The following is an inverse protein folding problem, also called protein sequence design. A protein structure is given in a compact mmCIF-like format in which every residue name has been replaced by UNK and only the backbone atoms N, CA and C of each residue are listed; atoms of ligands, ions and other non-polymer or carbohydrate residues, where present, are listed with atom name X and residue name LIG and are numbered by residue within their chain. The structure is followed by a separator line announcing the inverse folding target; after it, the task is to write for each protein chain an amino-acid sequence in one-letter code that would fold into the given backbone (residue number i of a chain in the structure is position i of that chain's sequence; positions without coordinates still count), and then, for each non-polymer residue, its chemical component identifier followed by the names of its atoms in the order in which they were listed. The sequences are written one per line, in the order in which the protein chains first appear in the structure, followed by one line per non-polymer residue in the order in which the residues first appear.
data_IF_502097791907
#
_entry.id   IF_502097791907
#
_cell.length_a   1.000
_cell.length_b   1.000
_cell.length_c   1.000
_cell.angle_alpha   90.00
_cell.angle_beta   90.00
_cell.angle_gamma   90.00
#
_symmetry.space_group_name_H-M   'P 1'
#
loop_
_entity.id
_entity.type
_entity.pdbx_description
1 polymer ?
#
# COMPACT_ATOMS: atom_id res chain seq x y z
N UNK A 1 22.34 -20.83 11.17
CA UNK A 1 21.01 -21.21 11.40
C UNK A 1 20.41 -20.01 11.22
N UNK A 2 20.15 -19.68 9.49
CA UNK A 2 19.38 -18.45 8.87
C UNK A 2 18.05 -19.47 8.54
N UNK A 3 17.20 -18.62 8.97
CA UNK A 3 15.73 -18.32 9.02
C UNK A 3 15.61 -17.13 8.01
N UNK A 4 14.52 -18.36 6.43
CA UNK A 4 14.38 -17.01 5.73
C UNK A 4 13.03 -16.77 6.28
N UNK A 5 12.74 -16.07 5.73
CA UNK A 5 11.43 -14.73 6.47
C UNK A 5 10.63 -14.66 5.24
N UNK A 6 9.19 -15.38 5.24
CA UNK A 6 8.00 -15.22 4.03
C UNK A 6 7.76 -13.66 3.98
N UNK A 7 7.99 -13.23 2.96
CA UNK A 7 7.07 -11.94 2.52
C UNK A 7 5.81 -12.39 2.15
N UNK A 8 5.25 -11.52 3.00
CA UNK A 8 4.00 -11.70 3.45
C UNK A 8 3.27 -10.20 1.91
N UNK A 9 3.19 -10.91 0.75
CA UNK A 9 2.55 -9.90 0.07
C UNK A 9 0.59 -9.54 0.34
N UNK A 10 0.46 -8.43 1.00
CA UNK A 10 -0.61 -7.75 0.90
C UNK A 10 -0.57 -6.92 -0.27
N UNK A 11 -2.32 -7.34 -0.97
CA UNK A 11 -2.37 -7.12 -2.34
C UNK A 11 -3.13 -5.96 -2.63
N UNK A 12 -2.88 -4.90 -3.53
CA UNK A 12 -3.67 -3.36 -3.75
C UNK A 12 -4.81 -3.92 -4.02
N UNK A 13 -5.95 -4.08 -3.13
CA UNK A 13 -7.48 -4.11 -3.59
C UNK A 13 -7.80 -2.55 -4.26
N UNK A 14 -7.70 -2.18 -5.07
CA UNK A 14 -8.23 -1.15 -5.78
C UNK A 14 -9.83 -0.86 -5.83
N UNK A 15 -10.26 -0.58 -4.79
CA UNK A 15 -11.63 0.42 -4.67
C UNK A 15 -11.88 1.94 -5.53
N UNK A 16 -11.69 1.58 -6.77
CA UNK A 16 -12.93 3.27 -7.01
C UNK A 16 -14.08 3.35 -6.77
N UNK A 17 -14.36 4.26 -5.53
CA UNK A 17 -15.80 4.84 -5.76
C UNK A 17 -15.53 6.05 -6.43
N UNK A 18 -16.47 6.24 -7.14
CA UNK A 18 -16.64 7.45 -8.03
C UNK A 18 -17.14 8.96 -6.97
N UNK A 19 -16.43 9.59 -6.99
CA UNK A 19 -17.45 11.19 -6.60
C UNK A 19 -16.81 12.43 -7.18
N UNK A 20 -18.20 12.48 -7.88
CA UNK A 20 -18.09 13.48 -9.33
C UNK A 20 -17.95 14.89 -8.88
N UNK A 21 -16.27 15.82 -9.05
CA UNK A 21 -16.93 17.46 -9.43
C UNK A 21 -16.67 17.59 -10.57
N UNK A 22 -17.43 18.74 -11.25
CA UNK A 22 -17.52 19.50 -11.95
C UNK A 22 -16.31 20.09 -12.63
N UNK A 23 -15.90 19.77 -13.76
CA UNK A 23 -14.89 21.24 -14.19
C UNK A 23 -15.10 22.21 -14.76
N UNK A 24 -14.85 23.67 -14.80
CA UNK A 24 -15.58 24.83 -15.47
C UNK A 24 -14.91 25.14 -16.95
N UNK A 25 -16.00 25.43 -18.09
CA UNK A 25 -15.60 25.57 -19.07
C UNK A 25 -14.80 26.11 -19.55
N UNK A 26 -13.95 25.96 -20.79
CA UNK A 26 -13.11 26.75 -21.87
C UNK A 26 -13.19 26.37 -23.17
N UNK A 27 -14.39 26.84 -23.98
CA UNK A 27 -13.77 27.44 -25.18
C UNK A 27 -13.14 26.45 -26.31
N UNK A 28 -14.19 26.04 -27.07
CA UNK A 28 -13.73 25.77 -28.27
C UNK A 28 -12.75 26.22 -29.21
N UNK A 29 -12.01 25.68 -30.16
CA UNK A 29 -11.27 25.85 -31.44
C UNK A 29 -11.21 24.42 -32.51
N UNK A 30 -11.67 24.43 -33.01
CA UNK A 30 -11.76 23.59 -34.27
C UNK A 30 -10.39 23.49 -35.15
N UNK A 31 -9.88 22.14 -35.71
CA UNK A 31 -9.80 21.31 -36.49
C UNK A 31 -9.26 20.19 -36.94
N UNK A 32 -10.06 19.42 -37.40
CA UNK A 32 -10.03 18.42 -38.99
C UNK A 32 -8.91 17.20 -38.74
N UNK A 33 -10.10 16.53 -39.49
CA UNK A 33 -9.34 15.19 -39.63
C UNK A 33 -8.48 15.14 -41.26
N UNK A 34 -7.62 14.32 -41.47
CA UNK A 34 -8.51 13.05 -42.90
C UNK A 34 -8.06 11.60 -42.57
N UNK A 35 -8.95 10.60 -42.20
CA UNK A 35 -9.23 9.61 -42.67
C UNK A 35 -8.03 8.96 -43.72
N UNK A 36 -7.65 8.19 -43.31
CA UNK A 36 -7.51 6.90 -44.75
C UNK A 36 -7.95 5.49 -44.50
N UNK A 37 -8.69 4.59 -45.12
CA UNK A 37 -9.39 3.67 -44.92
C UNK A 37 -8.93 2.93 -46.52
N UNK A 38 -8.95 1.24 -46.67
CA UNK A 38 -8.29 0.46 -46.50
C UNK A 38 -7.44 -0.04 -47.87
N UNK A 39 -6.90 -1.35 -47.53
CA UNK A 39 -6.51 -1.84 -48.67
C UNK A 39 -6.63 -4.00 -48.42
N UNK A 40 -7.78 -4.71 -48.75
CA UNK A 40 -8.41 -5.71 -48.62
C UNK A 40 -7.58 -6.34 -49.77
N UNK A 41 -6.58 -7.77 -49.55
CA UNK A 41 -6.78 -9.21 -50.88
C UNK A 41 -6.36 -10.17 -50.12
N UNK A 42 -7.74 -10.80 -50.01
CA UNK A 42 -8.09 -12.36 -50.58
C UNK A 42 -6.27 -13.32 -51.20
N UNK A 43 -6.10 -14.00 -51.71
CA UNK A 43 -6.54 -15.54 -51.01
C UNK A 43 -5.43 -16.61 -51.45
N UNK A 44 -5.30 -17.38 -50.59
CA UNK A 44 -5.17 -19.17 -51.37
C UNK A 44 -4.57 -19.93 -50.60
N UNK A 45 -5.57 -21.08 -50.16
CA UNK A 45 -5.28 -22.47 -49.79
C UNK A 45 -4.70 -23.14 -50.68
N UNK A 46 -4.22 -24.78 -50.79
CA UNK A 46 -4.70 -25.51 -50.61
C UNK A 46 -4.22 -26.70 -49.36
N UNK A 47 -5.21 -27.58 -48.95
CA UNK A 47 -5.07 -28.69 -48.37
C UNK A 47 -3.32 -29.77 -48.11
N UNK A 48 -3.84 -30.00 -47.11
CA UNK A 48 -3.57 -31.63 -46.94
C UNK A 48 -4.00 -32.05 -45.38
N UNK A 49 -4.24 -33.03 -45.76
CA UNK A 49 -4.72 -33.62 -44.31
C UNK A 49 -3.99 -34.21 -43.43
N UNK A 50 -4.07 -34.78 -42.24
CA UNK A 50 -2.94 -35.62 -41.66
C UNK A 50 -3.45 -35.91 -39.94
N UNK A 51 -4.17 -37.27 -39.91
CA UNK A 51 -4.76 -37.34 -38.69
C UNK A 51 -3.42 -37.99 -37.78
N UNK A 52 -3.86 -37.58 -36.47
CA UNK A 52 -2.43 -38.56 -35.80
C UNK A 52 -3.22 -38.84 -34.32
N UNK A 53 -3.40 -39.88 -34.20
CA UNK A 53 -4.31 -40.75 -33.21
C UNK A 53 -3.81 -40.95 -31.64
N UNK A 54 -4.46 -41.63 -30.80
CA UNK A 54 -4.96 -41.65 -29.44
C UNK A 54 -3.86 -42.39 -28.93
N UNK A 55 -3.19 -41.81 -27.65
CA UNK A 55 -1.79 -42.34 -26.40
C UNK A 55 -2.22 -43.87 -26.68
N UNK A 56 -1.14 -44.79 -26.62
CA UNK A 56 -1.31 -46.08 -26.66
C UNK A 56 -0.92 -46.08 -25.11
N UNK A 57 -1.26 -47.15 -24.27
CA UNK A 57 -1.39 -48.05 -23.57
C UNK A 57 -0.78 -49.31 -23.56
N UNK A 58 0.52 -49.46 -22.76
CA UNK A 58 1.24 -50.25 -22.63
C UNK A 58 2.84 -49.95 -21.37
N UNK A 59 2.33 -51.36 -20.56
CA UNK A 59 3.06 -51.92 -19.28
C UNK A 59 4.55 -52.10 -19.86
N UNK A 60 5.74 -51.74 -19.06
CA UNK A 60 7.04 -52.42 -18.85
C UNK A 60 7.32 -52.31 -17.72
N UNK A 61 7.96 -52.78 -17.33
CA UNK A 61 8.98 -53.16 -15.72
C UNK A 61 10.71 -53.09 -16.44
N UNK A 62 11.52 -51.78 -16.18
CA UNK A 62 12.69 -52.63 -15.44
C UNK A 62 13.46 -51.82 -14.25
N UNK A 63 13.59 -52.29 -13.49
CA UNK A 63 14.08 -51.99 -12.01
C UNK A 63 15.64 -51.20 -12.06
N UNK A 64 15.69 -50.11 -11.39
CA UNK A 64 16.95 -49.84 -10.38
C UNK A 64 16.61 -48.98 -8.59
N UNK A 65 16.93 -49.34 -8.20
CA UNK A 65 16.38 -49.51 -6.52
C UNK A 65 17.35 -48.24 -6.31
N UNK A 66 16.74 -46.99 -5.72
CA UNK A 66 17.64 -46.43 -4.51
C UNK A 66 16.31 -45.69 -3.43
N UNK A 67 16.12 -46.03 -2.42
CA UNK A 67 15.03 -45.88 -1.74
C UNK A 67 14.55 -44.27 -1.39
N UNK A 68 13.14 -44.42 -1.46
CA UNK A 68 12.68 -43.43 -1.00
C UNK A 68 11.08 -43.74 -1.42
N UNK A 69 10.19 -43.50 -0.39
CA UNK A 69 8.82 -44.12 -0.31
C UNK A 69 8.32 -43.17 -1.64
N UNK A 70 8.13 -43.76 -2.84
CA UNK A 70 7.43 -43.41 -4.28
C UNK A 70 6.00 -43.36 -3.41
N UNK A 71 5.41 -42.17 -3.37
CA UNK A 71 4.14 -41.82 -3.58
C UNK A 71 3.29 -41.71 -5.19
N UNK A 72 2.93 -42.56 -5.00
CA UNK A 72 2.43 -43.05 -6.07
C UNK A 72 1.06 -41.88 -6.94
N UNK A 73 1.58 -40.93 -7.74
CA UNK A 73 0.98 -39.93 -7.75
C UNK A 73 -0.35 -39.92 -8.40
N UNK A 74 -1.65 -39.11 -7.79
CA UNK A 74 -3.25 -40.17 -8.51
C UNK A 74 -2.97 -39.58 -10.22
N UNK A 75 -3.78 -40.49 -11.33
CA UNK A 75 -4.15 -39.31 -12.34
C UNK A 75 -4.49 -38.04 -12.86
N UNK A 76 -5.25 -37.73 -11.73
CA UNK A 76 -5.38 -36.40 -11.37
C UNK A 76 -4.08 -35.28 -11.29
N UNK A 77 -2.87 -35.48 -10.25
CA UNK A 77 -1.67 -35.07 -10.38
C UNK A 77 -0.95 -35.26 -11.52
N UNK A 78 -0.84 -35.75 -12.09
CA UNK A 78 -0.09 -36.39 -13.32
C UNK A 78 -0.83 -35.47 -14.45
N UNK A 79 -1.84 -35.70 -14.48
CA UNK A 79 -2.55 -34.75 -15.16
C UNK A 79 -2.19 -32.94 -15.00
N UNK A 80 -2.41 -32.67 -13.58
CA UNK A 80 -1.80 -31.44 -13.51
C UNK A 80 -0.67 -31.06 -13.82
N UNK A 81 0.78 -31.93 -13.06
CA UNK A 81 2.07 -31.88 -13.60
C UNK A 81 2.09 -31.63 -15.23
N UNK A 82 1.59 -32.11 -16.00
CA UNK A 82 1.65 -32.17 -17.72
C UNK A 82 0.85 -30.98 -17.97
N UNK A 83 -0.47 -30.29 -17.36
CA UNK A 83 -0.83 -29.13 -17.22
C UNK A 83 0.24 -27.80 -17.53
N UNK A 84 1.16 -27.86 -15.90
CA UNK A 84 2.08 -26.92 -15.51
C UNK A 84 3.23 -27.31 -16.34
N UNK A 85 3.45 -28.53 -17.10
CA UNK A 85 5.12 -28.28 -18.22
C UNK A 85 4.50 -27.68 -19.59
N UNK A 86 3.02 -28.04 -19.71
CA UNK A 86 2.75 -27.50 -21.08
C UNK A 86 2.61 -25.55 -20.46
N UNK A 87 2.61 -24.96 -19.24
CA UNK A 87 2.78 -23.72 -19.63
C UNK A 87 3.98 -23.39 -19.62
N UNK A 88 5.04 -24.04 -19.27
CA UNK A 88 6.32 -24.31 -19.02
C UNK A 88 7.30 -23.91 -20.60
N UNK A 89 6.63 -25.31 -21.52
CA UNK A 89 7.23 -24.92 -22.36
C UNK A 89 6.11 -24.37 -23.42
N UNK A 90 5.61 -23.49 -23.32
CA UNK A 90 5.19 -22.69 -24.21
C UNK A 90 5.29 -20.79 -23.93
N UNK A 91 6.35 -20.69 -22.22
CA UNK A 91 6.81 -19.65 -22.50
C UNK A 91 7.99 -19.22 -23.28
N UNK A 92 7.91 -17.95 -23.65
CA UNK A 92 8.91 -17.36 -24.35
C UNK A 92 10.27 -17.07 -23.57
N UNK A 93 11.43 -17.28 -24.10
CA UNK A 93 13.05 -17.28 -22.88
C UNK A 93 13.04 -15.86 -21.98
N UNK A 94 11.80 -14.78 -22.13
CA UNK A 94 11.66 -13.50 -21.37
C UNK A 94 10.50 -14.19 -20.56
N UNK A 95 9.91 -14.85 -20.55
CA UNK A 95 8.70 -15.22 -19.66
C UNK A 95 9.09 -16.25 -18.78
N UNK A 96 10.06 -16.82 -18.87
CA UNK A 96 10.42 -18.38 -17.76
C UNK A 96 10.36 -18.07 -16.25
N UNK A 97 10.64 -16.67 -15.91
CA UNK A 97 10.38 -16.59 -14.72
C UNK A 97 8.87 -16.35 -14.02
N UNK A 98 7.78 -16.01 -14.82
CA UNK A 98 6.80 -15.79 -14.86
C UNK A 98 5.59 -16.44 -14.72
N UNK A 99 6.20 -17.74 -16.16
CA UNK A 99 5.13 -19.21 -15.86
C UNK A 99 5.98 -20.12 -14.86
N UNK A 100 7.17 -20.11 -13.96
CA UNK A 100 7.46 -20.58 -13.09
C UNK A 100 6.33 -20.41 -11.89
N UNK A 101 6.65 -18.71 -11.47
CA UNK A 101 5.92 -18.14 -10.53
C UNK A 101 4.13 -18.92 -10.01
N UNK A 102 3.73 -18.33 -12.29
CA UNK A 102 2.14 -18.99 -11.51
C UNK A 102 2.02 -20.59 -11.46
N UNK A 103 2.94 -21.41 -12.27
CA UNK A 103 2.63 -22.81 -12.10
C UNK A 103 2.72 -23.34 -10.82
N UNK A 104 3.77 -22.38 -9.55
CA UNK A 104 4.09 -22.73 -8.02
C UNK A 104 2.57 -22.38 -7.43
N UNK A 105 1.58 -21.47 -7.66
CA UNK A 105 0.69 -20.29 -7.42
C UNK A 105 -0.94 -21.71 -7.64
N UNK A 106 -0.58 -22.07 -8.80
CA UNK A 106 -1.90 -22.91 -8.92
C UNK A 106 -1.59 -24.11 -8.79
N UNK A 107 -0.19 -25.04 -8.60
CA UNK A 107 -0.28 -26.11 -7.83
C UNK A 107 -0.26 -26.20 -6.22
N UNK A 108 0.05 -24.66 -5.58
CA UNK A 108 -0.31 -24.72 -4.55
C UNK A 108 -1.90 -24.44 -3.99
N UNK A 109 -2.55 -23.94 -4.87
CA UNK A 109 -4.17 -23.56 -5.12
C UNK A 109 -4.78 -25.03 -5.26
N UNK A 110 -4.41 -26.00 -6.28
CA UNK A 110 -4.80 -27.24 -5.93
C UNK A 110 -5.34 -28.10 -4.99
N UNK A 111 -3.72 -27.93 -4.42
CA UNK A 111 -3.65 -28.96 -2.76
C UNK A 111 -4.02 -28.26 -1.75
N UNK A 112 -5.11 -26.98 -2.06
CA UNK A 112 -5.81 -26.11 -0.99
C UNK A 112 -7.65 -26.81 -1.22
N UNK A 113 -7.90 -27.57 -2.31
CA UNK A 113 -9.12 -28.03 -2.81
C UNK A 113 -9.27 -29.08 -1.87
N UNK A 114 -10.89 -29.73 -1.76
CA UNK A 114 -10.81 -30.82 -1.15
C UNK A 114 -9.80 -32.18 -2.00
N UNK A 115 -9.99 -33.27 -0.85
CA UNK A 115 -9.68 -34.36 -1.25
C UNK A 115 -10.69 -35.51 -2.26
N UNK A 116 -11.96 -34.87 -1.64
CA UNK A 116 -13.02 -35.38 -3.00
C UNK A 116 -13.05 -34.78 -4.25
N UNK A 117 -12.80 -33.64 -4.34
CA UNK A 117 -12.69 -32.99 -5.74
C UNK A 117 -11.30 -33.25 -6.58
N UNK A 118 -10.22 -32.99 -5.77
CA UNK A 118 -8.52 -33.99 -6.38
C UNK A 118 -8.63 -35.01 -7.10
N UNK A 119 -9.48 -35.92 -6.45
CA UNK A 119 -9.70 -37.09 -6.62
C UNK A 119 -11.12 -37.51 -7.88
N UNK A 120 -11.74 -36.18 -8.29
CA UNK A 120 -13.12 -37.09 -9.23
C UNK A 120 -12.32 -36.23 -10.34
N UNK A 121 -13.60 -37.33 -11.30
CA UNK A 121 -13.43 -37.38 -12.77
C UNK A 121 -14.07 -35.76 -13.49
N UNK A 122 -14.76 -34.52 -12.58
CA UNK A 122 -14.94 -33.02 -12.87
C UNK A 122 -13.36 -32.56 -12.88
N UNK A 123 -12.56 -32.98 -11.61
CA UNK A 123 -11.30 -31.90 -11.28
C UNK A 123 -10.15 -32.20 -12.98
N UNK A 124 -10.39 -33.81 -13.31
CA UNK A 124 -9.70 -33.85 -14.37
C UNK A 124 -9.98 -33.78 -15.88
N UNK A 125 -11.32 -33.27 -15.87
CA UNK A 125 -11.87 -33.07 -17.16
C UNK A 125 -11.36 -31.44 -17.32
N UNK A 126 -11.56 -31.03 -15.89
CA UNK A 126 -10.88 -29.30 -16.04
C UNK A 126 -9.68 -28.80 -16.43
N UNK A 127 -9.03 -29.78 -15.43
CA UNK A 127 -7.46 -29.91 -16.02
C UNK A 127 -7.49 -29.63 -17.52
N UNK A 128 -7.71 -31.17 -17.94
CA UNK A 128 -7.28 -31.54 -19.18
C UNK A 128 -8.12 -30.65 -20.64
N UNK A 129 -9.23 -30.10 -20.36
CA UNK A 129 -10.21 -28.69 -21.12
C UNK A 129 -8.70 -27.78 -21.12
N UNK A 130 -8.14 -26.81 -20.05
CA UNK A 130 -7.44 -26.07 -19.65
C UNK A 130 -6.45 -26.26 -20.27
N UNK A 131 -5.15 -27.55 -20.49
CA UNK A 131 -4.72 -28.07 -21.11
C UNK A 131 -4.48 -27.52 -22.71
N UNK A 132 -5.08 -28.96 -23.08
CA UNK A 132 -5.86 -28.70 -24.34
C UNK A 132 -5.67 -27.01 -25.20
N UNK A 133 -6.61 -26.29 -24.33
CA UNK A 133 -6.88 -24.46 -24.20
C UNK A 133 -5.43 -23.88 -24.38
N UNK A 134 -4.59 -24.03 -23.55
CA UNK A 134 -3.27 -23.42 -23.62
C UNK A 134 -2.83 -24.40 -24.91
N UNK A 135 -2.51 -25.65 -24.97
CA UNK A 135 -1.90 -25.95 -26.29
C UNK A 135 -2.39 -25.91 -27.43
N UNK A 136 -4.05 -25.16 -27.75
CA UNK A 136 -4.26 -24.84 -29.27
C UNK A 136 -3.97 -23.66 -29.21
N UNK A 137 -4.09 -22.65 -27.94
CA UNK A 137 -3.87 -21.21 -28.55
C UNK A 137 -3.33 -20.36 -27.08
N UNK A 138 -1.92 -21.03 -27.63
CA UNK A 138 -0.40 -20.21 -26.79
C UNK A 138 -0.56 -19.02 -26.15
N UNK A 139 -0.65 -17.99 -27.56
CA UNK A 139 -0.82 -16.83 -27.49
C UNK A 139 -1.79 -16.42 -25.93
N UNK A 140 -3.27 -17.29 -25.66
CA UNK A 140 -4.01 -16.66 -24.48
C UNK A 140 -3.83 -17.21 -23.08
N UNK A 141 -2.47 -18.13 -23.29
CA UNK A 141 -1.90 -19.01 -22.04
C UNK A 141 -2.32 -17.98 -20.68
N UNK A 142 -2.20 -17.44 -20.60
CA UNK A 142 -2.26 -16.51 -19.02
C UNK A 142 -3.88 -16.02 -18.98
N UNK A 143 -4.29 -15.78 -19.73
CA UNK A 143 -6.00 -15.88 -19.49
C UNK A 143 -6.66 -17.14 -19.39
N UNK A 144 -6.04 -18.28 -19.44
CA UNK A 144 -6.43 -19.73 -19.29
C UNK A 144 -5.58 -20.39 -17.74
N UNK A 145 -4.54 -19.84 -17.66
CA UNK A 145 -4.37 -19.68 -16.30
C UNK A 145 -5.17 -19.25 -15.29
N UNK A 146 -5.56 -18.09 -15.91
CA UNK A 146 -6.10 -17.14 -14.47
C UNK A 146 -7.55 -18.09 -14.66
N UNK A 147 -8.83 -18.28 -15.48
CA UNK A 147 -9.46 -18.73 -15.23
C UNK A 147 -9.61 -20.21 -14.62
N UNK A 148 -8.69 -20.93 -14.53
CA UNK A 148 -8.27 -22.18 -14.02
C UNK A 148 -8.33 -22.19 -12.56
N UNK A 149 -7.23 -21.00 -12.40
CA UNK A 149 -7.30 -20.24 -10.94
C UNK A 149 -8.44 -20.15 -10.40
N UNK A 150 -9.53 -19.35 -11.00
CA UNK A 150 -10.88 -18.97 -10.56
C UNK A 150 -11.86 -20.46 -10.26
N UNK A 151 -11.58 -21.38 -11.25
CA UNK A 151 -12.69 -22.68 -10.91
C UNK A 151 -11.73 -22.57 -9.54
N UNK A 152 -10.40 -23.28 -9.36
CA UNK A 152 -9.93 -24.32 -8.35
C UNK A 152 -10.26 -23.33 -6.83
N UNK A 153 -10.36 -21.83 -7.13
CA UNK A 153 -10.53 -21.32 -6.40
C UNK A 153 -12.30 -21.37 -5.55
N UNK A 154 -13.48 -21.64 -6.40
CA UNK A 154 -14.93 -22.02 -6.45
C UNK A 154 -14.61 -23.73 -5.92
N UNK A 155 -13.89 -24.20 -5.61
CA UNK A 155 -13.75 -25.98 -5.30
C UNK A 155 -12.82 -25.80 -4.12
N UNK A 156 -11.89 -24.53 -3.77
CA UNK A 156 -11.16 -24.79 -2.35
C UNK A 156 -12.68 -24.26 -1.29
N UNK A 157 -13.43 -22.96 -1.66
CA UNK A 157 -14.57 -22.68 -1.01
C UNK A 157 -15.58 -23.28 -0.61
N UNK A 158 -16.15 -24.17 -1.30
CA UNK A 158 -16.99 -25.17 -0.96
C UNK A 158 -16.68 -26.21 0.19
N UNK A 159 -17.42 -25.96 1.59
CA UNK A 159 -17.23 -27.02 2.27
C UNK A 159 -18.11 -28.06 2.31
N UNK A 160 -17.53 -29.14 2.60
CA UNK A 160 -17.68 -30.76 1.81
C UNK A 160 -19.30 -30.97 2.51
N UNK A 161 -20.14 -30.82 1.26
CA UNK A 161 -21.45 -31.54 1.29
C UNK A 161 -21.27 -32.53 1.06
N UNK A 162 -21.85 -33.91 2.29
CA UNK A 162 -22.14 -35.44 2.22
C UNK A 162 -23.08 -35.32 1.37
N UNK A 163 -22.77 -36.19 -0.07
CA UNK A 163 -23.93 -36.57 -0.68
C UNK A 163 -23.84 -38.21 -0.40
N UNK A 164 -24.45 -38.60 0.11
CA UNK A 164 -25.76 -40.06 0.11
C UNK A 164 -26.96 -39.60 -0.57
N UNK A 165 -26.94 -40.91 -1.44
CA UNK A 165 -27.95 -40.74 -2.48
C UNK A 165 -29.82 -41.33 -1.94
N UNK A 166 -30.49 -40.74 -2.12
CA UNK A 166 -31.85 -41.25 -2.75
C UNK A 166 -32.67 -41.50 -1.10
N UNK A 167 -33.46 -40.70 -1.12
CA UNK A 167 -34.54 -41.12 -0.72
C UNK A 167 -36.25 -40.19 -0.94
N UNK A 168 -37.24 -40.16 -1.24
CA UNK A 168 -38.45 -39.40 -1.71
C UNK A 168 -38.94 -38.07 -1.39
N UNK A 169 -39.21 -37.17 -1.73
CA UNK A 169 -40.41 -35.68 -1.47
C UNK A 169 -40.91 -35.81 -0.41
N UNK A 170 -41.15 -34.75 0.28
CA UNK A 170 -42.08 -33.79 0.49
C UNK A 170 -41.57 -32.63 0.98
N UNK A 171 -42.24 -31.68 0.63
CA UNK A 171 -42.49 -30.34 0.87
C UNK A 171 -42.89 -30.37 2.05
N UNK A 172 -41.83 -29.83 3.10
CA UNK A 172 -42.57 -28.77 4.43
C UNK A 172 -41.64 -27.61 5.15
N UNK A 173 -41.92 -26.86 5.49
CA UNK A 173 -41.25 -25.45 5.80
C UNK A 173 -40.60 -25.91 7.12
N UNK A 174 -39.67 -25.43 6.69
CA UNK A 174 -38.83 -25.03 7.87
C UNK A 174 -38.61 -23.82 7.97
N UNK A 175 -38.80 -23.28 9.56
CA UNK A 175 -38.84 -22.05 9.83
C UNK A 175 -37.90 -20.66 9.59
N UNK A 176 -38.10 -19.90 9.17
CA UNK A 176 -37.13 -18.74 8.89
C UNK A 176 -36.61 -18.48 10.27
N UNK A 177 -35.67 -18.69 10.80
CA UNK A 177 -34.37 -18.27 11.71
C UNK A 177 -34.57 -17.11 11.30
N UNK A 178 -34.78 -16.15 11.95
CA UNK A 178 -34.47 -14.64 12.38
C UNK A 178 -33.48 -14.51 13.03
N UNK A 179 -32.36 -13.98 12.25
CA UNK A 179 -31.12 -13.58 12.21
C UNK A 179 -31.43 -12.93 13.71
N UNK A 180 -31.08 -13.28 14.61
CA UNK A 180 -30.59 -12.19 16.19
C UNK A 180 -29.55 -11.05 15.83
N UNK A 181 -30.08 -10.26 15.61
CA UNK A 181 -29.10 -8.79 15.22
C UNK A 181 -28.15 -8.78 15.90
N UNK A 182 -28.49 -9.40 17.50
CA UNK A 182 -27.17 -9.16 18.78
C UNK A 182 -25.64 -10.28 18.31
N UNK A 183 -26.49 -11.33 17.80
CA UNK A 183 -25.59 -12.58 17.85
C UNK A 183 -24.41 -11.80 16.11
N UNK A 184 -24.98 -11.26 15.35
CA UNK A 184 -24.50 -10.75 14.39
C UNK A 184 -22.90 -9.69 14.63
N UNK A 185 -23.77 -8.05 15.55
CA UNK A 185 -23.22 -7.79 15.73
C UNK A 185 -21.64 -7.63 17.01
N UNK A 186 -21.86 -9.09 17.60
CA UNK A 186 -21.39 -9.39 18.70
C UNK A 186 -19.80 -10.50 17.69
N UNK A 187 -20.22 -11.45 16.69
CA UNK A 187 -19.33 -11.49 15.77
C UNK A 187 -18.38 -10.65 15.06
N UNK A 188 -19.44 -9.40 14.68
CA UNK A 188 -18.65 -8.93 13.72
C UNK A 188 -17.27 -8.10 15.03
N UNK A 189 -17.63 -7.39 16.05
CA UNK A 189 -16.65 -6.92 17.25
C UNK A 189 -15.61 -7.89 17.47
N UNK A 190 -16.07 -9.09 17.47
CA UNK A 190 -14.91 -10.12 17.81
C UNK A 190 -13.45 -10.19 16.88
N UNK A 191 -14.58 -10.41 15.12
CA UNK A 191 -13.71 -9.98 14.10
C UNK A 191 -12.56 -9.28 14.10
N UNK A 192 -13.24 -7.50 14.24
CA UNK A 192 -12.70 -6.67 15.07
C UNK A 192 -11.73 -6.59 15.84
N UNK A 193 -11.30 -7.48 16.69
CA UNK A 193 -10.59 -7.45 18.13
C UNK A 193 -9.65 -8.53 17.63
N UNK A 194 -10.08 -9.31 16.63
CA UNK A 194 -8.93 -10.49 16.08
C UNK A 194 -7.87 -9.70 15.34
N UNK A 195 -8.82 -8.75 13.90
CA UNK A 195 -7.89 -7.86 13.12
C UNK A 195 -7.31 -7.01 13.95
N UNK A 196 -7.39 -5.94 14.91
CA UNK A 196 -6.57 -5.78 15.97
C UNK A 196 -5.48 -6.32 16.71
N UNK A 197 -5.26 -7.44 17.41
CA UNK A 197 -4.20 -7.85 17.51
C UNK A 197 -3.11 -8.32 16.50
N UNK A 198 -4.16 -8.78 14.98
CA UNK A 198 -3.16 -8.82 14.28
C UNK A 198 -2.30 -7.66 13.58
N UNK A 199 -2.81 -6.43 13.35
CA UNK A 199 -2.16 -5.13 13.09
C UNK A 199 -1.40 -5.11 14.06
N UNK A 200 -1.69 -5.33 15.42
CA UNK A 200 -0.50 -4.86 16.63
C UNK A 200 0.95 -5.65 16.41
N UNK A 201 0.47 -6.81 15.96
CA UNK A 201 1.79 -7.80 15.53
C UNK A 201 2.69 -7.72 14.81
N UNK A 202 1.70 -6.93 13.56
CA UNK A 202 2.71 -6.40 12.17
C UNK A 202 2.98 -5.23 12.40
N UNK A 203 2.35 -4.02 12.96
CA UNK A 203 2.91 -3.24 13.50
C UNK A 203 4.50 -3.38 14.23
N UNK A 204 4.30 -4.25 15.14
CA UNK A 204 5.68 -4.83 16.14
C UNK A 204 6.77 -4.81 14.96
N UNK A 205 6.11 -5.83 13.90
CA UNK A 205 7.50 -6.30 13.38
C UNK A 205 7.70 -5.51 12.18
N UNK A 206 6.87 -4.53 11.60
CA UNK A 206 7.72 -3.65 10.77
C UNK A 206 8.53 -2.97 11.94
N UNK A 207 8.30 -1.94 13.06
CA UNK A 207 8.89 -0.97 13.81
C UNK A 207 10.58 -1.49 13.71
N UNK A 208 10.53 -3.41 13.97
CA UNK A 208 11.37 -4.03 14.57
C UNK A 208 12.56 -3.84 13.52
N UNK A 209 11.83 -4.15 11.91
CA UNK A 209 12.62 -4.11 10.75
C UNK A 209 13.20 -1.99 10.46
N UNK A 210 12.58 -1.78 10.67
CA UNK A 210 13.04 -0.23 10.66
C UNK A 210 14.40 -0.41 11.58
N UNK A 211 14.48 -0.10 13.13
CA UNK A 211 15.12 -0.43 13.74
C UNK A 211 16.45 -0.90 13.29
N UNK A 212 16.03 -2.24 12.64
CA UNK A 212 17.24 -3.37 11.90
C UNK A 212 18.01 -2.63 10.37
N UNK A 213 17.15 -1.42 10.03
CA UNK A 213 17.43 -0.95 8.61
C UNK A 213 18.20 0.40 9.06
N UNK A 214 17.66 1.00 10.19
CA UNK A 214 18.28 2.09 10.87
C UNK A 214 19.77 1.77 10.95
N UNK A 215 20.28 0.81 11.96
CA UNK A 215 21.68 0.51 11.74
C UNK A 215 22.15 -0.17 10.64
N UNK A 216 21.73 -0.44 9.50
CA UNK A 216 22.27 -1.35 8.11
C UNK A 216 22.98 0.02 7.58
N UNK A 217 24.30 -0.16 7.52
CA UNK A 217 25.68 0.40 6.31
C UNK A 217 24.46 0.37 4.82
N UNK A 218 24.61 1.95 4.27
CA UNK A 218 24.41 2.23 2.91
C UNK A 218 25.38 2.13 1.79
N UNK A 219 25.37 0.98 1.21
CA UNK A 219 26.06 0.82 0.06
C UNK A 219 25.38 1.86 -0.94
N UNK A 220 26.27 2.56 -1.41
CA UNK A 220 26.59 3.73 -2.15
C UNK A 220 26.23 3.22 -3.80
N UNK A 221 26.53 1.92 -4.29
CA UNK A 221 26.29 2.16 -5.26
C UNK A 221 25.24 0.67 -5.77
N UNK A 222 24.37 1.04 -4.60
CA UNK A 222 23.02 0.08 -5.18
C UNK A 222 21.49 1.46 -5.02
N UNK A 223 21.29 1.72 -6.62
CA UNK A 223 20.18 2.19 -7.15
C UNK A 223 18.85 1.97 -6.86
N UNK A 224 18.85 0.81 -6.53
CA UNK A 224 17.18 0.34 -6.89
C UNK A 224 16.56 -0.34 -5.53
N UNK A 225 17.83 -0.40 -4.95
CA UNK A 225 17.54 -1.65 -3.45
C UNK A 225 17.98 -1.04 -1.96
N UNK A 226 18.14 0.11 -2.12
CA UNK A 226 18.96 0.66 -0.81
C UNK A 226 18.42 0.60 0.58
N UNK A 227 18.80 0.09 1.54
CA UNK A 227 18.50 0.16 2.66
C UNK A 227 17.54 1.43 3.62
N UNK A 228 18.28 2.35 3.29
CA UNK A 228 17.48 3.56 3.12
C UNK A 228 15.87 3.70 2.50
N UNK A 229 15.93 3.34 1.52
CA UNK A 229 14.54 3.07 0.28
C UNK A 229 13.91 1.82 0.80
N UNK A 230 14.51 0.99 1.28
CA UNK A 230 13.42 0.03 1.98
C UNK A 230 13.02 0.24 3.83
N UNK A 231 13.54 1.07 4.29
CA UNK A 231 13.39 1.54 5.96
C UNK A 231 11.69 2.48 4.85
N UNK A 232 12.31 3.39 4.39
CA UNK A 232 11.06 4.20 3.82
C UNK A 232 9.87 3.70 3.64
N UNK A 233 9.77 2.46 2.83
CA UNK A 233 8.52 1.77 2.52
C UNK A 233 8.07 1.29 3.73
N UNK A 234 8.96 0.73 4.74
CA UNK A 234 7.78 -0.03 6.01
C UNK A 234 7.57 1.34 7.23
N UNK A 235 8.20 2.55 7.14
CA UNK A 235 7.51 3.64 7.54
C UNK A 235 5.91 3.81 7.07
N UNK A 236 6.07 4.00 5.66
CA UNK A 236 4.93 4.16 4.86
C UNK A 236 3.62 2.75 5.21
N UNK A 237 4.46 1.90 5.28
CA UNK A 237 3.34 0.26 5.95
C UNK A 237 2.85 0.44 7.35
N UNK A 238 3.97 1.21 7.93
CA UNK A 238 3.88 1.61 9.83
C UNK A 238 2.66 2.42 9.51
N UNK A 239 2.61 3.20 9.31
CA UNK A 239 1.40 4.70 9.18
C UNK A 239 -0.12 4.03 8.27
N UNK A 240 0.14 3.20 7.37
CA UNK A 240 -1.05 2.58 7.11
C UNK A 240 -1.33 1.48 8.00
N UNK A 241 -0.38 0.67 8.85
CA UNK A 241 -1.56 0.08 9.80
C UNK A 241 -2.29 1.14 10.66
N UNK A 242 -1.38 1.92 11.51
CA UNK A 242 -2.02 3.20 12.32
C UNK A 242 -3.48 3.28 11.58
N UNK A 243 -3.51 3.77 10.67
CA UNK A 243 -4.95 4.02 9.97
C UNK A 243 -6.20 3.13 10.15
N UNK A 244 -5.56 1.79 10.14
CA UNK A 244 -6.60 0.69 10.06
C UNK A 244 -6.73 -0.15 11.50
N UNK A 245 -5.98 0.64 12.15
CA UNK A 245 -6.02 0.20 14.17
C UNK A 245 -7.29 1.54 14.33
N UNK A 246 -6.85 2.68 13.98
CA UNK A 246 -7.91 4.10 13.94
C UNK A 246 -9.40 3.01 13.64
N UNK A 247 -9.57 2.49 12.52
CA UNK A 247 -10.49 2.43 12.02
C UNK A 247 -11.32 1.63 12.50
N UNK A 248 -10.53 0.33 13.51
CA UNK A 248 -10.82 -0.55 13.93
C UNK A 248 -11.07 -0.07 15.69
N UNK A 249 -10.51 0.24 15.97
CA UNK A 249 -11.12 1.44 17.62
C UNK A 249 -12.44 1.87 17.44
N UNK A 250 -12.21 2.45 16.29
CA UNK A 250 -13.73 3.15 15.78
C UNK A 250 -14.94 2.24 15.81
N UNK A 251 -14.62 1.65 15.19
CA UNK A 251 -16.10 0.41 14.67
C UNK A 251 -16.47 -0.52 16.17
N UNK A 252 -14.94 -0.65 17.09
CA UNK A 252 -15.06 -1.09 18.42
C UNK A 252 -16.01 -0.58 20.17
N UNK A 253 -15.73 1.62 19.14
CA UNK A 253 -16.49 2.12 19.99
C UNK A 253 -15.18 2.40 21.22
N UNK A 254 -14.40 1.93 20.78
CA UNK A 254 -13.16 2.56 21.55
C UNK A 254 -12.48 3.76 21.10
N UNK A 255 -11.74 4.61 22.23
CA UNK A 255 -11.85 6.22 21.84
C UNK A 255 -10.21 6.03 21.46
N UNK A 256 -10.29 6.79 20.45
CA UNK A 256 -9.32 6.66 19.07
C UNK A 256 -8.32 8.07 20.05
N UNK A 257 -9.07 8.53 20.19
CA UNK A 257 -7.57 10.15 21.16
C UNK A 257 -6.24 10.14 22.12
N UNK A 258 -6.66 7.91 22.32
CA UNK A 258 -5.31 8.56 22.76
C UNK A 258 -4.17 7.78 21.98
N UNK A 259 -4.38 7.20 20.29
CA UNK A 259 -3.50 6.95 19.66
C UNK A 259 -3.02 7.98 18.62
N UNK A 260 -3.58 9.09 18.72
CA UNK A 260 -3.31 10.69 18.64
C UNK A 260 -2.03 11.11 19.12
N UNK A 261 -0.34 11.71 18.26
CA UNK A 261 0.37 12.62 19.22
C UNK A 261 -0.04 13.48 19.64
N UNK A 262 -0.64 14.13 20.53
CA UNK A 262 -1.26 15.56 21.02
C UNK A 262 0.01 16.21 20.61
N UNK A 263 -0.37 17.03 19.34
CA UNK A 263 0.21 18.70 19.19
C UNK A 263 0.23 19.42 19.61
N UNK A 264 1.19 20.02 20.85
CA UNK A 264 1.20 21.44 21.15
C UNK A 264 0.63 22.61 20.43
N UNK A 265 -0.87 23.28 20.96
CA UNK A 265 -1.18 24.46 20.42
C UNK A 265 -0.39 25.23 20.13
N UNK A 266 -0.44 26.06 19.26
CA UNK A 266 0.47 27.10 19.33
C UNK A 266 -0.63 28.44 19.52
N UNK A 267 -0.65 28.68 20.67
CA UNK A 267 -0.95 29.82 21.13
C UNK A 267 -1.15 31.42 20.57
N UNK A 268 -1.63 31.96 20.42
CA UNK A 268 -1.26 33.42 19.92
C UNK A 268 -2.30 34.55 20.56
N UNK A 269 -3.62 34.21 21.48
CA UNK A 269 -3.91 34.77 22.17
C UNK A 269 -2.97 34.90 23.21
N UNK A 270 -3.10 36.31 23.65
CA UNK A 270 -1.99 36.87 25.12
C UNK A 270 -0.52 37.53 24.17
N UNK A 271 -0.17 37.37 23.21
CA UNK A 271 1.11 37.68 23.02
C UNK A 271 1.32 39.65 23.19
N UNK A 272 2.45 39.80 23.41
CA UNK A 272 3.01 40.82 23.69
C UNK A 272 2.81 41.21 22.20
N UNK A 273 2.39 42.64 22.28
CA UNK A 273 2.47 43.28 20.88
C UNK A 273 0.83 43.43 20.37
N UNK A 274 -0.17 42.59 20.51
CA UNK A 274 -1.17 42.19 19.79
C UNK A 274 -2.50 43.04 21.23
N UNK A 275 -3.00 43.65 20.65
CA UNK A 275 -3.95 44.17 21.72
C UNK A 275 -5.30 43.62 21.80
N UNK A 276 -5.78 43.13 20.33
CA UNK A 276 -7.22 42.60 20.01
C UNK A 276 -7.62 41.55 20.44
N UNK A 277 -7.91 40.73 21.38
CA UNK A 277 -7.96 39.42 21.62
C UNK A 277 -9.55 38.78 20.44
N UNK A 278 -10.52 39.44 20.15
CA UNK A 278 -11.11 39.07 19.07
C UNK A 278 -10.76 38.45 18.00
N UNK A 279 -9.43 39.18 17.53
CA UNK A 279 -8.49 39.03 16.38
C UNK A 279 -7.53 38.12 16.65
N UNK A 280 -7.00 37.75 17.91
CA UNK A 280 -6.15 37.05 17.82
C UNK A 280 -6.80 35.66 18.08
N UNK A 281 -7.92 35.68 19.03
CA UNK A 281 -8.92 34.24 18.89
C UNK A 281 -8.38 33.98 17.24
N UNK A 282 -8.97 34.42 16.01
CA UNK A 282 -9.43 33.65 15.41
C UNK A 282 -8.20 33.70 14.41
N UNK A 283 -7.26 34.19 14.71
CA UNK A 283 -5.50 34.08 14.02
C UNK A 283 -5.20 32.65 14.61
N UNK A 284 -5.23 32.59 15.93
CA UNK A 284 -5.23 31.71 16.86
C UNK A 284 -5.81 30.18 16.17
N UNK A 285 -7.26 30.48 15.98
CA UNK A 285 -8.22 29.21 15.66
C UNK A 285 -7.69 29.17 14.05
N UNK A 286 -6.93 30.14 13.11
CA UNK A 286 -6.44 29.34 11.86
C UNK A 286 -5.29 28.69 12.11
N UNK A 287 -4.55 29.21 12.55
CA UNK A 287 -3.37 28.49 12.31
C UNK A 287 -3.34 27.29 13.56
N UNK A 288 -4.14 27.18 13.88
CA UNK A 288 -4.20 25.80 15.03
C UNK A 288 -5.38 24.63 13.93
N UNK A 289 -6.21 25.19 12.74
CA UNK A 289 -6.80 24.33 12.20
C UNK A 289 -5.84 23.14 11.77
N UNK A 290 -6.92 21.50 11.36
CA UNK A 290 -6.15 20.46 11.23
C UNK A 290 -5.26 20.35 10.09
N UNK A 291 -5.86 21.04 8.74
CA UNK A 291 -5.19 21.26 7.51
C UNK A 291 -3.94 21.84 7.30
N UNK A 292 -4.04 23.06 8.17
CA UNK A 292 -3.10 23.75 8.26
C UNK A 292 -1.74 23.48 9.37
N UNK A 293 -2.45 22.78 10.27
CA UNK A 293 -1.04 21.98 11.10
C UNK A 293 -0.58 20.36 10.46
N UNK A 294 -1.57 19.71 9.28
CA UNK A 294 -1.03 18.57 8.79
C UNK A 294 -0.18 18.84 7.69
N UNK A 295 -0.47 19.72 6.74
CA UNK A 295 0.20 20.30 5.82
C UNK A 295 1.39 21.50 6.05
N UNK A 296 1.94 21.42 7.04
CA UNK A 296 2.65 22.06 7.62
C UNK A 296 2.72 23.62 7.15
N UNK A 297 1.59 24.26 6.50
CA UNK A 297 1.74 25.38 6.17
C UNK A 297 1.96 26.73 6.89
N UNK A 298 2.64 27.59 6.03
CA UNK A 298 3.04 28.66 6.86
C UNK A 298 2.54 29.89 6.35
N UNK A 299 1.69 30.79 7.11
CA UNK A 299 0.42 31.21 6.76
C UNK A 299 0.88 32.61 5.79
N UNK A 300 0.31 33.33 5.18
CA UNK A 300 1.13 34.49 4.24
C UNK A 300 0.86 35.88 4.85
N UNK A 301 1.25 36.87 5.39
CA UNK A 301 0.64 38.54 5.19
C UNK A 301 -0.41 38.67 4.66
N UNK A 302 -1.12 37.90 3.79
CA UNK A 302 -2.07 38.41 2.95
C UNK A 302 -3.41 37.70 3.62
N UNK A 303 -3.21 36.61 3.94
CA UNK A 303 -3.83 35.39 4.76
C UNK A 303 -4.00 35.95 6.50
N UNK A 304 -3.26 36.36 6.66
CA UNK A 304 -3.14 37.03 8.41
C UNK A 304 -4.23 38.39 8.50
N UNK A 305 -3.41 39.09 7.43
CA UNK A 305 -4.68 40.29 6.74
C UNK A 305 -5.66 40.28 6.67
N UNK A 306 -6.34 39.15 6.21
CA UNK A 306 -7.80 38.95 5.13
C UNK A 306 -8.30 38.47 6.55
N UNK A 307 -8.00 37.84 7.66
CA UNK A 307 -8.43 37.57 8.82
C UNK A 307 -8.99 38.35 9.84
N UNK A 308 -7.33 39.45 9.59
CA UNK A 308 -7.63 40.30 11.17
C UNK A 308 -8.90 41.88 10.36
N UNK A 309 -9.22 41.65 8.84
CA UNK A 309 -9.83 42.50 8.00
C UNK A 309 -11.49 42.03 8.22
N UNK A 310 -11.50 40.90 8.14
CA UNK A 310 -12.69 40.03 8.33
C UNK A 310 -13.18 40.66 9.61
N UNK A 311 -12.61 40.10 11.05
CA UNK A 311 -12.59 40.36 12.38
C UNK A 311 -13.04 41.88 12.50
N UNK A 312 -12.43 42.89 11.94
CA UNK A 312 -12.93 44.33 12.28
C UNK A 312 -14.15 44.50 11.87
N UNK A 313 -14.68 44.10 10.62
CA UNK A 313 -16.06 44.11 10.14
C UNK A 313 -16.88 43.43 10.92
N UNK A 314 -16.69 42.29 11.27
CA UNK A 314 -17.66 41.19 11.76
C UNK A 314 -17.98 42.15 13.44
N UNK A 315 -16.94 42.26 14.12
CA UNK A 315 -16.97 42.72 15.21
C UNK A 315 -16.92 44.15 15.51
N UNK A 316 -17.06 45.05 14.30
CA UNK A 316 -17.20 46.48 14.51
C UNK A 316 -16.39 47.33 15.15
N UNK A 317 -14.78 46.37 15.16
CA UNK A 317 -13.90 47.06 16.02
C UNK A 317 -13.20 48.73 14.93
N UNK A 318 -13.55 49.18 14.21
CA UNK A 318 -13.30 50.62 13.71
C UNK A 318 -12.24 50.66 13.41
N UNK A 319 -11.40 49.66 13.06
CA UNK A 319 -10.12 50.06 12.52
C UNK A 319 -10.10 50.85 11.49
N UNK A 320 -9.15 51.68 11.20
CA UNK A 320 -8.73 52.10 9.94
C UNK A 320 -7.72 51.13 8.89
N UNK A 321 -7.91 51.62 7.87
CA UNK A 321 -7.77 50.69 6.45
C UNK A 321 -5.37 50.18 7.24
N UNK A 322 -5.45 51.35 7.50
CA UNK A 322 -3.74 51.63 8.02
C UNK A 322 -3.26 51.29 9.14
N UNK A 323 -4.09 50.93 10.46
CA UNK A 323 -3.77 50.46 11.49
C UNK A 323 -4.47 48.75 11.03
N UNK A 324 -5.48 48.27 10.22
CA UNK A 324 -5.44 47.26 9.78
C UNK A 324 -4.31 46.20 9.45
N UNK A 325 -3.61 47.02 8.12
CA UNK A 325 -2.13 46.87 7.71
C UNK A 325 -1.05 47.32 8.81
N UNK A 326 -0.76 47.56 9.66
CA UNK A 326 0.01 47.84 10.95
C UNK A 326 -0.36 46.32 11.87
N UNK A 327 -1.86 45.97 12.44
CA UNK A 327 -1.80 44.91 13.21
C UNK A 327 -1.44 43.96 12.15
N UNK A 328 -1.75 43.48 10.87
CA UNK A 328 -1.52 42.77 9.89
C UNK A 328 -0.09 42.16 10.16
N UNK A 329 1.15 43.32 10.25
CA UNK A 329 2.42 43.12 9.84
C UNK A 329 2.93 42.79 11.04
N UNK A 330 2.54 43.10 11.91
CA UNK A 330 2.82 42.62 13.67
C UNK A 330 2.37 41.54 14.21
N UNK A 331 0.89 40.91 13.38
CA UNK A 331 0.56 39.80 13.67
C UNK A 331 0.95 38.66 12.93
N UNK A 332 1.34 38.49 11.86
CA UNK A 332 2.24 38.02 11.04
C UNK A 332 3.68 37.64 11.61
N UNK A 333 4.61 38.48 12.19
CA UNK A 333 5.54 38.62 12.41
C UNK A 333 5.79 37.87 14.01
N UNK A 334 4.60 38.04 14.72
CA UNK A 334 4.37 37.20 15.96
C UNK A 334 3.99 35.44 15.70
N UNK A 335 3.12 35.44 15.11
CA UNK A 335 2.85 34.81 14.71
C UNK A 335 3.46 33.37 13.58
N UNK A 336 4.16 34.16 13.12
CA UNK A 336 5.50 33.03 12.29
C UNK A 336 6.92 33.06 13.15
N UNK A 337 6.74 33.59 14.14
CA UNK A 337 8.31 33.38 15.18
C UNK A 337 7.26 32.21 15.93
N UNK A 338 6.61 32.38 16.64
CA UNK A 338 5.94 31.28 17.17
C UNK A 338 5.41 30.09 16.33
N UNK A 339 5.56 30.18 15.20
CA UNK A 339 5.38 28.68 14.19
C UNK A 339 6.98 28.22 13.90
N UNK A 340 7.85 28.98 13.81
CA UNK A 340 8.96 28.75 13.82
C UNK A 340 9.82 27.96 15.16
N UNK A 341 9.52 28.50 16.25
CA UNK A 341 9.94 27.90 17.75
C UNK A 341 9.18 27.03 18.20
N UNK A 342 7.85 26.84 17.44
CA UNK A 342 7.23 25.38 17.59
C UNK A 342 8.10 24.11 17.05
N UNK A 343 8.24 24.28 15.57
CA UNK A 343 8.74 23.55 14.40
C UNK A 343 10.11 23.40 15.53
N UNK A 344 10.77 24.23 15.66
CA UNK A 344 11.88 24.10 16.04
C UNK A 344 12.36 22.99 17.38
N UNK A 345 11.06 23.14 18.01
CA UNK A 345 10.79 22.51 19.59
C UNK A 345 10.30 20.93 18.94
N UNK A 346 9.66 20.75 17.79
CA UNK A 346 9.25 19.39 17.20
C UNK A 346 10.33 18.79 16.64
N UNK A 347 11.23 19.17 15.74
CA UNK A 347 12.18 18.67 15.08
C UNK A 347 13.67 18.26 16.70
N UNK A 348 13.61 18.89 17.29
CA UNK A 348 14.57 19.08 18.75
C UNK A 348 13.34 17.38 19.47
N UNK A 349 12.89 17.10 19.42
CA UNK A 349 12.08 16.72 20.18
C UNK A 349 12.44 14.70 19.45
N UNK A 350 12.27 15.00 18.17
CA UNK A 350 12.54 14.23 17.26
C UNK A 350 13.87 13.21 17.17
N UNK A 351 14.65 14.38 17.17
CA UNK A 351 16.34 14.64 17.10
C UNK A 351 16.33 13.56 18.69
N UNK A 352 16.34 14.40 19.82
CA UNK A 352 16.72 13.60 20.97
C UNK A 352 16.14 12.43 21.38
N UNK A 353 15.43 11.72 20.82
CA UNK A 353 15.04 10.03 20.78
C UNK A 353 16.16 9.52 19.96
N UNK A 354 16.76 10.23 18.49
CA UNK A 354 17.88 9.57 17.80
C UNK A 354 18.72 9.55 19.16
N UNK A 355 19.58 11.07 19.21
CA UNK A 355 20.53 11.12 19.69
C UNK A 355 20.73 10.24 21.42
N UNK A 356 19.92 10.34 22.12
CA UNK A 356 19.97 9.78 23.32
C UNK A 356 21.28 8.81 23.88
N UNK A 357 21.91 8.70 23.01
CA UNK A 357 23.03 7.18 23.29
C UNK A 357 24.35 7.46 23.29
N UNK A 358 24.52 8.98 22.67
CA UNK A 358 26.35 9.67 23.00
C UNK A 358 26.50 10.70 23.60
N UNK A 359 27.12 10.01 24.84
CA UNK A 359 27.04 10.63 26.47
C UNK A 359 28.38 12.24 26.04
N UNK A 360 29.11 11.84 24.89
CA UNK A 360 30.25 13.24 24.81
C UNK A 360 30.70 13.42 23.02
N UNK A 361 31.15 14.66 22.76
CA UNK A 361 31.51 14.90 21.77
C UNK A 361 32.70 14.77 21.33
N UNK A 362 33.33 13.68 21.06
CA UNK A 362 34.91 13.45 20.39
C UNK A 362 35.69 14.39 20.52
N UNK A 363 35.31 15.56 19.81
CA UNK A 363 36.22 16.74 19.16
C UNK A 363 36.56 17.38 20.62
N UNK A 364 35.57 16.97 21.71
CA UNK A 364 36.24 17.28 23.02
C UNK A 364 37.45 17.13 23.54
N UNK A 365 37.46 15.70 23.29
CA UNK A 365 39.24 15.11 23.64
C UNK A 365 40.08 15.16 22.46
N UNK A 366 39.66 15.46 21.26
CA UNK A 366 40.88 15.77 20.44
C UNK A 366 40.80 17.27 19.21
N UNK A 367 41.93 17.54 19.69
CA UNK A 367 42.39 19.25 19.68
C UNK A 367 42.67 19.23 17.72
N UNK A 368 42.84 18.12 17.05
CA UNK A 368 43.15 17.81 15.92
C UNK A 368 41.48 17.77 14.86
N UNK A 369 40.91 17.15 15.48
CA UNK A 369 39.86 16.69 15.21
C UNK A 369 38.87 17.92 14.97
N UNK A 370 39.00 18.77 16.50
CA UNK A 370 38.67 20.14 16.25
C UNK A 370 39.15 21.30 15.95
N UNK A 371 39.85 21.41 15.47
CA UNK A 371 40.62 21.85 14.24
C UNK A 371 40.17 22.23 13.37
N UNK A 372 40.05 20.79 12.75
CA UNK A 372 39.26 20.18 11.28
C UNK A 372 38.10 20.69 11.31
N UNK A 373 37.01 20.50 12.04
CA UNK A 373 36.11 20.85 12.30
C UNK A 373 35.37 22.64 12.40
N UNK A 374 36.31 22.82 12.60
CA UNK A 374 36.31 24.67 12.74
C UNK A 374 36.49 24.80 11.23
N UNK A 375 37.69 24.14 10.69
CA UNK A 375 38.05 24.89 9.21
C UNK A 375 36.91 24.09 8.21
N UNK A 376 36.86 23.35 8.59
CA UNK A 376 35.04 22.61 7.89
C UNK A 376 33.81 24.03 7.24
N UNK A 377 33.61 24.02 9.68
CA UNK A 377 32.84 25.13 9.55
C UNK A 377 33.27 26.45 8.71
N UNK A 378 34.14 26.65 8.87
CA UNK A 378 34.62 28.40 7.86
C UNK A 378 34.52 28.19 6.38
N UNK A 379 34.54 27.03 6.06
CA UNK A 379 34.45 26.76 4.37
C UNK A 379 32.88 26.27 4.01
N UNK A 380 32.27 25.66 5.44
CA UNK A 380 30.72 25.72 4.70
C UNK A 380 29.93 26.79 4.80
N UNK A 381 30.36 27.99 5.83
CA UNK A 381 29.55 28.97 5.84
C UNK A 381 30.07 29.89 4.60
N UNK A 382 31.44 29.83 3.96
CA UNK A 382 31.48 30.52 2.52
C UNK A 382 31.05 30.07 1.67
N UNK A 383 30.91 28.41 1.59
CA UNK A 383 29.77 28.10 0.43
C UNK A 383 28.62 28.36 0.61
N UNK A 384 27.83 28.41 1.25
CA UNK A 384 26.43 28.72 1.93
C UNK A 384 26.20 30.25 1.45
N UNK A 385 27.43 31.21 1.55
CA UNK A 385 27.24 32.48 1.32
C UNK A 385 27.66 32.82 -0.16
N UNK A 386 28.29 31.95 -0.65
CA UNK A 386 28.35 31.91 -2.42
C UNK A 386 27.11 31.92 -2.85
N UNK A 387 26.47 30.68 -2.75
CA UNK A 387 25.23 29.74 -3.41
C UNK A 387 24.08 31.15 -3.31
N UNK A 388 24.28 31.72 -1.89
CA UNK A 388 23.13 32.99 -1.89
C UNK A 388 23.54 34.21 -2.36
N UNK A 389 24.59 34.24 -2.93
CA UNK A 389 24.64 35.55 -3.67
C UNK A 389 24.54 34.81 -5.04
N UNK A 390 24.92 34.05 -5.55
CA UNK A 390 24.64 33.35 -6.79
C UNK A 390 23.07 33.33 -7.34
N UNK A 391 22.02 33.16 -6.18
CA UNK A 391 20.72 33.14 -6.51
C UNK A 391 19.82 34.45 -6.49
N UNK A 392 20.69 35.59 -5.72
CA UNK A 392 19.76 36.88 -5.68
C UNK A 392 20.84 37.79 -6.99
N UNK A 393 21.90 37.38 -7.49
CA UNK A 393 21.72 37.99 -9.62
C UNK A 393 20.70 37.42 -10.06
#
# INVERSE_FOLDING_TARGET
MSSEIEIINLSDDNDDECDSRPAPSTVHIKKENPTIHPTNSNSCIPSSSKAVEPIPSSSTQCNNAENGERIEKTKNEQALEMFLKGISTVAEEKEGAEALQISSNLEKRFYRCSKKFQNSNECYALISKFHNDVQSCPSKKWEYCAKFKECLKRHAQSKPESCDEKAEKTENDEPYEELDPEKDQRLKRQKYRKHLKDLSKTLEKCIKKIKDLDQAEVDLDDEKGSEFLKKRRYEERVTKIYERIEVCCQKLGDSVESLKIPHPRICIIGAKGLQHNTINCAIDKFVNKKKFREEIQFPNYREIRAIVTKVNVAEKLNLTKEEVDSYAREAFLIVGQRIKKYRVIEVKKSLNDLISEAPNDPADQDPELLKKLMENRQLAEQRVTEVKNCCYK
#
